data_IF_387298295654
#
_entry.id   IF_387298295654
#
_cell.length_a   1.000
_cell.length_b   1.000
_cell.length_c   1.000
_cell.angle_alpha   90.00
_cell.angle_beta   90.00
_cell.angle_gamma   90.00
#
_symmetry.space_group_name_H-M   'P 1'
#
loop_
_entity.id
_entity.type
_entity.pdbx_description
1 polymer ?
#
# COMPACT_ATOMS: atom_id res chain seq x y z
N UNK A 1 -5.46 -67.79 -2.29
CA UNK A 1 -4.23 -68.45 -3.53
C UNK A 1 -5.04 -68.67 -4.67
N UNK A 2 -4.91 -67.45 -5.53
CA UNK A 2 -4.42 -68.31 -7.07
C UNK A 2 -3.16 -67.27 -7.81
N UNK A 3 -1.81 -68.08 -7.91
CA UNK A 3 -0.88 -67.53 -8.42
C UNK A 3 -1.49 -67.40 -9.88
N UNK A 4 -1.22 -66.24 -11.15
CA UNK A 4 -1.16 -66.43 -12.18
C UNK A 4 0.35 -65.65 -12.49
N UNK A 5 0.85 -66.60 -13.47
CA UNK A 5 2.41 -65.87 -14.04
C UNK A 5 3.05 -64.95 -15.30
N UNK A 6 3.64 -63.49 -15.28
CA UNK A 6 4.43 -64.11 -16.64
C UNK A 6 3.93 -63.65 -18.21
N UNK A 7 3.94 -62.97 -18.44
CA UNK A 7 5.16 -63.12 -20.02
C UNK A 7 5.71 -61.70 -19.81
N UNK A 8 7.04 -61.57 -20.07
CA UNK A 8 7.86 -60.59 -20.71
C UNK A 8 7.90 -60.56 -22.09
N UNK A 9 8.01 -59.10 -23.10
CA UNK A 9 8.58 -58.96 -24.07
C UNK A 9 9.71 -57.87 -24.20
N UNK A 10 10.32 -58.02 -24.76
CA UNK A 10 12.03 -57.98 -24.87
C UNK A 10 11.97 -57.24 -26.68
N UNK A 11 12.75 -56.19 -26.37
CA UNK A 11 13.25 -55.71 -27.88
C UNK A 11 14.03 -54.37 -28.33
N UNK A 12 15.29 -54.02 -27.86
CA UNK A 12 16.03 -54.42 -28.94
C UNK A 12 16.26 -52.93 -30.34
N UNK A 13 16.67 -51.95 -29.73
CA UNK A 13 18.07 -51.85 -30.46
C UNK A 13 18.28 -51.11 -31.70
N UNK A 14 19.20 -50.10 -31.30
CA UNK A 14 19.86 -49.43 -32.12
C UNK A 14 20.13 -48.52 -33.18
N UNK A 15 20.75 -47.07 -33.23
CA UNK A 15 21.87 -47.07 -34.13
C UNK A 15 21.86 -45.90 -34.83
N UNK A 16 22.36 -44.71 -34.93
CA UNK A 16 23.43 -43.45 -35.73
C UNK A 16 22.57 -42.85 -36.58
N UNK A 17 22.72 -41.74 -36.85
CA UNK A 17 23.88 -41.44 -37.47
C UNK A 17 23.94 -39.94 -37.38
N UNK A 18 25.80 -39.23 -37.23
CA UNK A 18 25.72 -37.92 -37.01
C UNK A 18 26.07 -37.24 -38.21
N UNK A 19 26.00 -35.75 -38.27
CA UNK A 19 26.84 -35.16 -38.96
C UNK A 19 26.68 -33.30 -38.43
N UNK A 20 28.43 -33.03 -38.65
CA UNK A 20 28.78 -32.13 -38.60
C UNK A 20 28.35 -31.21 -39.48
N UNK A 21 28.90 -29.70 -39.15
CA UNK A 21 29.51 -28.84 -40.51
C UNK A 21 29.21 -27.46 -39.97
N UNK A 22 30.16 -26.97 -39.26
CA UNK A 22 31.33 -25.35 -39.83
C UNK A 22 30.65 -24.63 -39.04
N UNK A 23 30.89 -23.71 -38.39
CA UNK A 23 31.64 -22.40 -38.02
C UNK A 23 31.40 -21.63 -39.78
N UNK A 24 31.36 -20.44 -39.53
CA UNK A 24 31.60 -19.28 -39.93
C UNK A 24 31.92 -17.60 -40.07
N UNK A 25 33.15 -17.49 -39.27
CA UNK A 25 32.88 -15.90 -38.76
C UNK A 25 33.31 -14.68 -40.32
N UNK A 26 32.53 -13.69 -40.27
CA UNK A 26 33.47 -12.77 -41.71
C UNK A 26 33.00 -11.42 -40.91
N UNK A 27 33.89 -10.73 -40.37
CA UNK A 27 34.63 -9.88 -40.08
C UNK A 27 34.11 -8.76 -41.17
N UNK A 28 33.48 -7.48 -41.49
CA UNK A 28 33.78 -6.90 -43.02
C UNK A 28 34.36 -5.45 -42.19
N UNK A 29 35.38 -5.32 -42.33
CA UNK A 29 36.07 -3.93 -42.58
C UNK A 29 36.11 -3.27 -43.79
N UNK A 30 34.95 -2.21 -44.06
CA UNK A 30 35.09 -1.49 -44.99
C UNK A 30 35.09 0.44 -44.87
N UNK A 31 36.08 0.92 -45.09
CA UNK A 31 36.37 2.40 -45.11
C UNK A 31 35.92 3.18 -45.60
N UNK A 32 35.93 4.25 -45.72
CA UNK A 32 35.83 5.55 -46.62
C UNK A 32 34.39 5.95 -46.81
N UNK A 33 33.78 6.94 -46.72
CA UNK A 33 34.55 8.31 -47.18
C UNK A 33 33.18 9.39 -46.83
N UNK A 34 33.87 10.94 -45.75
CA UNK A 34 33.32 12.06 -45.71
C UNK A 34 32.39 12.47 -46.09
N UNK A 35 30.99 13.13 -46.28
CA UNK A 35 30.35 14.03 -46.60
C UNK A 35 29.75 15.39 -45.20
N UNK A 36 30.53 15.87 -45.49
CA UNK A 36 30.30 16.98 -44.13
C UNK A 36 28.68 17.77 -44.56
N UNK A 37 27.74 17.30 -43.89
CA UNK A 37 26.52 18.17 -43.89
C UNK A 37 26.25 19.01 -42.39
N UNK A 38 26.66 20.43 -42.19
CA UNK A 38 26.55 21.13 -41.05
C UNK A 38 25.33 21.05 -40.84
N UNK A 39 24.64 20.62 -40.28
CA UNK A 39 23.09 20.44 -39.66
C UNK A 39 23.69 21.68 -38.37
N UNK A 40 23.42 22.90 -38.32
CA UNK A 40 23.41 23.83 -37.17
C UNK A 40 22.27 22.89 -35.80
N UNK A 41 22.86 22.92 -35.04
CA UNK A 41 21.26 22.90 -33.56
C UNK A 41 20.92 24.35 -33.67
N UNK A 42 19.54 24.28 -33.77
CA UNK A 42 18.43 25.69 -33.81
C UNK A 42 18.98 25.73 -32.19
N UNK A 43 19.49 26.62 -31.78
CA UNK A 43 19.80 27.34 -30.56
C UNK A 43 18.17 27.82 -30.08
N UNK A 44 17.20 28.03 -30.79
CA UNK A 44 16.02 27.91 -30.19
C UNK A 44 15.40 26.80 -29.39
N UNK A 45 15.84 25.24 -29.89
CA UNK A 45 15.49 24.39 -29.51
C UNK A 45 15.91 24.06 -28.13
N UNK A 46 17.27 23.90 -28.32
CA UNK A 46 18.18 23.60 -26.94
C UNK A 46 17.92 25.08 -25.63
N UNK A 47 17.39 26.26 -26.03
CA UNK A 47 16.50 27.76 -25.25
C UNK A 47 15.29 26.95 -24.49
N UNK A 48 14.69 26.36 -25.55
CA UNK A 48 13.11 25.76 -25.33
C UNK A 48 13.37 24.44 -24.07
N UNK A 49 14.26 23.62 -24.28
CA UNK A 49 14.12 22.56 -23.64
C UNK A 49 15.18 23.06 -22.19
N UNK A 50 16.36 24.01 -22.27
CA UNK A 50 16.48 24.59 -20.98
C UNK A 50 15.51 25.48 -20.11
N UNK A 51 15.15 26.01 -20.69
CA UNK A 51 13.46 26.68 -20.23
C UNK A 51 12.56 25.72 -19.47
N UNK A 52 12.17 24.98 -20.24
CA UNK A 52 11.39 23.52 -19.48
C UNK A 52 11.96 23.29 -18.02
N UNK A 53 13.57 23.03 -18.65
CA UNK A 53 13.79 22.16 -17.28
C UNK A 53 14.09 23.18 -15.97
N UNK A 54 14.52 24.03 -16.10
CA UNK A 54 14.66 25.41 -15.73
C UNK A 54 13.24 25.52 -14.97
N UNK A 55 12.00 25.83 -15.70
CA UNK A 55 10.73 26.22 -15.18
C UNK A 55 10.46 24.69 -14.19
N UNK A 56 10.30 23.52 -14.53
CA UNK A 56 10.14 22.29 -13.87
C UNK A 56 11.41 21.92 -12.29
N UNK A 57 12.29 22.82 -12.04
CA UNK A 57 13.52 23.09 -11.24
C UNK A 57 12.31 24.02 -10.13
N UNK A 58 12.39 25.48 -11.04
CA UNK A 58 12.22 26.59 -10.06
C UNK A 58 10.50 26.11 -9.58
N UNK A 59 9.79 25.46 -10.14
CA UNK A 59 8.17 24.92 -9.64
C UNK A 59 8.45 24.32 -8.51
N UNK A 60 9.19 23.23 -8.87
CA UNK A 60 9.47 22.15 -7.52
C UNK A 60 9.72 22.59 -6.66
N UNK A 61 11.11 23.64 -6.64
CA UNK A 61 11.46 24.70 -5.66
C UNK A 61 10.69 25.20 -4.75
N UNK A 62 10.07 25.76 -5.90
CA UNK A 62 8.52 27.16 -5.13
C UNK A 62 7.39 25.88 -4.16
N UNK A 63 7.12 25.05 -5.01
CA UNK A 63 6.25 23.73 -4.47
C UNK A 63 6.27 23.41 -3.02
N UNK A 64 7.66 22.96 -3.11
CA UNK A 64 8.44 22.52 -1.63
C UNK A 64 8.73 23.40 -0.55
N UNK A 65 9.11 24.91 -0.74
CA UNK A 65 8.86 25.84 -0.08
C UNK A 65 7.45 26.30 0.24
N UNK A 66 6.75 26.11 -0.46
CA UNK A 66 5.16 26.94 0.20
C UNK A 66 4.92 25.55 0.87
N UNK A 67 5.41 24.30 0.73
CA UNK A 67 4.58 23.07 1.71
C UNK A 67 5.78 23.09 2.86
N UNK A 68 7.18 23.69 3.06
CA UNK A 68 7.85 23.91 4.37
C UNK A 68 6.90 25.28 5.43
N UNK A 69 6.33 25.91 4.60
CA UNK A 69 5.76 27.06 5.10
C UNK A 69 4.14 27.49 5.08
N UNK A 70 3.92 26.33 5.45
CA UNK A 70 2.07 25.62 5.68
C UNK A 70 1.99 26.65 6.86
N UNK A 71 1.27 27.60 6.93
CA UNK A 71 1.60 28.62 8.19
C UNK A 71 -0.15 28.25 8.80
N UNK A 72 -0.29 26.48 8.55
CA UNK A 72 -1.56 26.18 9.26
C UNK A 72 -1.35 24.61 9.92
N UNK A 73 0.14 24.55 9.14
CA UNK A 73 0.95 22.79 9.79
C UNK A 73 0.09 22.07 9.21
N UNK A 74 -1.02 21.93 8.41
CA UNK A 74 -1.51 20.95 7.70
C UNK A 74 -1.33 20.07 6.88
N UNK A 75 -0.34 20.05 6.01
CA UNK A 75 0.77 19.86 4.85
C UNK A 75 1.87 19.67 5.29
N UNK A 76 2.44 18.42 4.97
CA UNK A 76 4.11 18.36 5.68
C UNK A 76 4.57 18.05 4.23
N UNK A 77 5.63 18.34 3.85
CA UNK A 77 6.24 17.32 2.72
C UNK A 77 6.96 16.42 3.19
N UNK A 78 6.67 15.25 2.28
CA UNK A 78 7.26 13.93 2.05
C UNK A 78 8.71 13.80 2.54
N UNK A 79 9.49 14.84 2.65
CA UNK A 79 11.17 14.70 2.80
C UNK A 79 10.77 15.28 4.28
N UNK A 80 9.66 15.94 5.44
CA UNK A 80 10.18 15.66 6.59
C UNK A 80 9.51 14.17 7.20
N UNK A 81 10.37 14.32 7.84
CA UNK A 81 10.20 12.98 8.98
C UNK A 81 10.62 13.38 10.20
N UNK A 82 9.43 12.94 11.31
CA UNK A 82 9.41 12.94 12.84
C UNK A 82 10.50 11.71 13.15
N UNK A 83 11.15 12.44 13.73
CA UNK A 83 12.34 11.68 14.41
C UNK A 83 12.71 11.60 16.04
N UNK A 84 13.23 11.22 16.55
CA UNK A 84 13.53 11.09 17.94
C UNK A 84 12.62 9.75 19.06
N UNK A 85 11.86 9.56 17.99
CA UNK A 85 10.81 8.22 18.71
C UNK A 85 10.64 7.43 18.41
N UNK A 86 12.34 6.82 18.29
CA UNK A 86 12.35 5.33 17.47
C UNK A 86 12.18 4.13 18.69
N UNK A 87 12.38 5.01 19.96
CA UNK A 87 12.05 4.00 21.32
C UNK A 87 10.38 3.65 21.54
N UNK A 88 9.91 4.64 20.34
CA UNK A 88 8.01 3.98 20.71
C UNK A 88 7.37 4.34 21.71
N UNK A 89 7.98 5.86 21.79
CA UNK A 89 7.21 6.98 23.07
C UNK A 89 6.49 7.79 22.55
N UNK A 90 5.79 8.79 23.02
CA UNK A 90 4.17 9.62 22.17
C UNK A 90 4.80 10.81 21.51
N UNK A 91 4.47 10.69 19.90
CA UNK A 91 4.56 12.01 19.24
C UNK A 91 3.84 13.03 19.45
N UNK A 92 4.39 13.91 19.12
CA UNK A 92 3.88 15.13 18.72
C UNK A 92 2.47 14.76 17.48
N UNK A 93 1.53 15.15 17.51
CA UNK A 93 0.22 15.70 17.33
C UNK A 93 -0.50 16.72 16.28
N UNK A 94 -0.68 16.61 15.41
CA UNK A 94 -0.56 17.43 14.49
C UNK A 94 -2.11 17.51 13.90
N UNK A 95 -2.94 19.08 14.26
CA UNK A 95 -4.35 19.61 14.06
C UNK A 95 -4.56 19.05 12.93
N UNK A 96 -5.85 18.56 12.04
CA UNK A 96 -6.31 18.38 11.26
C UNK A 96 -7.55 19.46 10.91
N UNK A 97 -7.29 20.12 9.35
CA UNK A 97 -8.60 21.08 9.60
C UNK A 97 -10.14 20.44 9.50
N UNK A 98 -10.55 20.72 10.58
CA UNK A 98 -12.37 20.77 10.52
C UNK A 98 -13.15 21.79 9.32
N UNK A 99 -14.32 20.80 9.13
CA UNK A 99 -15.20 21.41 8.07
C UNK A 99 -15.37 23.14 8.32
N UNK A 100 -15.63 23.45 9.66
CA UNK A 100 -15.84 24.93 10.39
C UNK A 100 -14.60 25.70 9.99
N UNK A 101 -13.73 25.62 10.03
CA UNK A 101 -12.28 26.41 9.76
C UNK A 101 -12.24 26.78 8.24
N UNK A 102 -13.09 26.05 7.15
CA UNK A 102 -13.17 26.18 6.18
C UNK A 102 -14.23 27.28 5.48
N UNK A 103 -15.06 27.65 6.03
CA UNK A 103 -16.56 28.61 6.04
C UNK A 103 -16.25 30.51 6.05
N UNK A 104 -14.59 30.30 6.80
CA UNK A 104 -14.49 31.88 7.17
C UNK A 104 -13.71 32.48 5.82
N UNK A 105 -13.12 31.30 5.09
CA UNK A 105 -11.82 31.72 4.18
C UNK A 105 -12.99 32.06 2.83
N UNK A 106 -12.86 33.40 2.63
CA UNK A 106 -13.27 33.96 1.22
C UNK A 106 -12.76 33.24 0.09
N UNK A 107 -13.61 32.86 -0.71
CA UNK A 107 -13.56 32.85 -2.27
C UNK A 107 -12.27 32.89 -3.39
N UNK A 108 -11.66 32.35 -3.49
CA UNK A 108 -10.75 32.76 -4.56
C UNK A 108 -10.07 31.28 -4.52
N UNK A 109 -9.52 31.10 -6.04
CA UNK A 109 -10.58 29.64 -7.30
C UNK A 109 -9.66 28.90 -6.84
N UNK A 110 -10.40 27.78 -7.22
CA UNK A 110 -9.98 26.50 -7.75
C UNK A 110 -8.64 25.94 -7.86
N UNK A 111 -8.45 25.13 -7.10
CA UNK A 111 -7.12 24.02 -7.04
C UNK A 111 -7.76 23.48 -8.29
N UNK A 112 -6.94 23.25 -9.57
CA UNK A 112 -7.18 22.06 -10.55
C UNK A 112 -6.47 20.62 -9.52
N UNK A 113 -7.96 19.82 -10.17
CA UNK A 113 -7.64 18.42 -10.43
C UNK A 113 -6.33 17.95 -11.36
N UNK A 114 -5.07 17.96 -10.49
CA UNK A 114 -4.28 17.27 -11.14
C UNK A 114 -3.99 15.67 -10.59
N UNK A 115 -4.24 14.96 -11.71
CA UNK A 115 -3.94 13.42 -11.88
C UNK A 115 -2.64 13.75 -12.29
N UNK A 116 -1.89 13.18 -11.57
CA UNK A 116 0.03 13.14 -11.42
C UNK A 116 0.77 13.37 -10.33
N UNK A 117 0.80 12.90 -9.66
CA UNK A 117 1.63 13.30 -8.48
C UNK A 117 2.95 12.10 -8.63
N UNK A 118 3.92 12.25 -9.98
CA UNK A 118 5.25 12.09 -10.20
C UNK A 118 6.58 12.95 -10.27
N UNK A 119 6.67 12.98 -8.97
CA UNK A 119 8.07 14.49 -8.51
C UNK A 119 8.75 14.17 -7.10
N UNK A 120 9.73 13.28 -7.63
CA UNK A 120 11.15 12.81 -6.70
C UNK A 120 11.97 14.20 -6.27
N UNK A 121 11.59 14.65 -4.75
CA UNK A 121 12.36 15.23 -3.99
C UNK A 121 13.83 15.31 -3.78
N UNK A 122 14.65 16.76 -3.86
CA UNK A 122 15.98 16.82 -3.85
C UNK A 122 15.74 17.74 -2.80
N UNK A 123 15.80 16.93 -1.36
CA UNK A 123 15.93 17.77 0.08
C UNK A 123 17.21 17.14 0.61
N UNK A 124 18.32 17.53 1.51
CA UNK A 124 19.54 17.45 1.60
C UNK A 124 19.15 16.33 2.58
N UNK A 125 19.67 14.91 1.77
CA UNK A 125 18.84 13.78 2.13
C UNK A 125 19.63 12.94 2.97
N UNK A 126 18.84 12.43 4.14
CA UNK A 126 18.71 11.06 4.93
C UNK A 126 18.68 10.53 3.76
N UNK A 127 19.93 9.55 3.11
CA UNK A 127 20.01 8.07 2.38
C UNK A 127 18.42 8.05 2.17
N UNK A 128 17.88 7.19 1.09
CA UNK A 128 16.52 6.58 0.80
C UNK A 128 16.61 5.42 1.68
N UNK A 129 15.68 5.29 2.81
CA UNK A 129 15.58 3.99 3.20
C UNK A 129 15.49 2.69 2.21
N UNK A 130 15.67 2.16 2.35
CA UNK A 130 15.41 0.57 1.16
C UNK A 130 14.24 0.51 1.58
N UNK A 131 13.62 0.26 0.56
CA UNK A 131 11.93 -0.55 0.40
C UNK A 131 11.72 -1.56 1.69
N UNK A 132 10.95 -1.63 2.05
CA UNK A 132 10.64 -2.56 3.37
C UNK A 132 9.17 -3.46 3.32
N UNK A 133 9.28 -4.21 3.53
CA UNK A 133 7.91 -5.03 2.86
C UNK A 133 7.86 -5.99 4.50
N UNK A 134 6.36 -6.10 5.31
CA UNK A 134 6.31 -6.92 6.20
C UNK A 134 5.04 -7.80 5.94
N UNK A 135 5.00 -9.16 5.70
CA UNK A 135 3.74 -9.67 5.64
C UNK A 135 2.91 -10.59 6.74
N UNK A 136 2.01 -11.04 6.48
CA UNK A 136 1.10 -11.99 7.69
C UNK A 136 1.66 -13.46 7.41
N UNK A 137 3.12 -13.82 6.23
CA UNK A 137 3.05 -14.64 5.54
C UNK A 137 3.71 -15.71 7.18
N UNK A 138 3.56 -16.99 7.50
CA UNK A 138 3.71 -17.94 8.42
C UNK A 138 3.10 -16.84 9.61
N UNK A 139 2.36 -15.86 9.61
CA UNK A 139 1.74 -15.80 11.19
C UNK A 139 0.47 -15.84 11.03
N UNK A 140 -0.13 -16.52 12.04
CA UNK A 140 -1.41 -16.68 12.46
C UNK A 140 -1.80 -18.45 11.92
N UNK A 141 -2.42 -19.38 12.52
CA UNK A 141 -3.04 -20.24 11.57
C UNK A 141 -4.51 -20.09 11.67
N UNK A 142 -4.98 -20.60 10.59
CA UNK A 142 -6.75 -20.98 10.75
C UNK A 142 -7.15 -22.08 11.50
N UNK A 143 -8.25 -22.07 11.93
CA UNK A 143 -8.51 -23.51 12.63
C UNK A 143 -8.69 -24.71 11.51
N UNK A 144 -8.46 -25.57 11.55
CA UNK A 144 -8.35 -26.45 10.52
C UNK A 144 -10.15 -26.68 10.16
N UNK A 145 -11.07 -26.67 11.13
CA UNK A 145 -12.24 -27.28 11.03
C UNK A 145 -12.83 -25.87 9.82
N UNK A 146 -12.54 -24.89 10.73
CA UNK A 146 -13.58 -23.50 9.65
C UNK A 146 -12.67 -23.10 8.61
N UNK A 147 -11.35 -23.00 8.72
CA UNK A 147 -10.72 -22.37 7.64
C UNK A 147 -9.20 -23.17 6.98
N UNK A 148 -9.59 -24.32 6.50
CA UNK A 148 -8.48 -25.43 6.07
C UNK A 148 -7.96 -24.31 4.70
N UNK A 149 -8.03 -23.89 4.20
CA UNK A 149 -7.47 -22.46 2.96
C UNK A 149 -6.73 -21.41 3.54
N UNK A 150 -6.45 -21.22 4.87
CA UNK A 150 -5.80 -20.14 6.05
C UNK A 150 -6.39 -19.07 5.37
N UNK A 151 -6.93 -18.57 5.26
CA UNK A 151 -7.12 -17.04 4.16
C UNK A 151 -7.49 -16.28 5.30
N UNK A 152 -7.44 -14.86 5.23
CA UNK A 152 -7.85 -14.12 5.99
C UNK A 152 -9.22 -13.78 6.36
N UNK A 153 -9.66 -13.75 7.85
CA UNK A 153 -11.22 -13.90 7.78
C UNK A 153 -11.46 -12.30 8.31
N UNK A 154 -10.99 -11.52 8.90
CA UNK A 154 -11.46 -10.15 9.21
C UNK A 154 -9.91 -8.98 9.68
N UNK A 155 -10.46 -7.81 9.10
CA UNK A 155 -8.85 -7.20 9.14
C UNK A 155 -9.62 -5.77 10.72
N UNK A 156 -8.74 -5.32 11.11
CA UNK A 156 -9.09 -4.73 11.91
C UNK A 156 -7.69 -3.83 12.04
N UNK A 157 -7.75 -2.26 13.03
CA UNK A 157 -6.45 -1.68 13.16
C UNK A 157 -6.58 -1.56 14.39
N UNK A 158 -5.53 -1.35 15.60
CA UNK A 158 -5.01 -1.34 16.25
C UNK A 158 -4.48 0.20 16.87
N UNK A 159 -4.84 1.39 17.14
CA UNK A 159 -4.40 2.54 17.40
C UNK A 159 -3.50 3.15 19.24
N UNK A 160 -2.83 3.95 19.56
CA UNK A 160 -2.43 4.42 20.67
C UNK A 160 -1.59 5.20 20.67
N UNK A 161 -0.33 6.18 21.82
CA UNK A 161 0.22 6.61 21.60
C UNK A 161 1.78 5.79 21.66
N UNK A 162 1.60 4.59 21.84
CA UNK A 162 2.84 4.24 22.07
C UNK A 162 2.99 3.24 21.08
N UNK A 163 4.24 2.38 20.40
CA UNK A 163 4.42 1.44 19.42
C UNK A 163 4.15 0.35 20.30
N UNK A 164 4.34 0.05 21.71
CA UNK A 164 4.03 -0.71 22.49
C UNK A 164 2.83 -1.58 22.45
N UNK A 165 1.58 -0.76 21.80
CA UNK A 165 0.20 -1.26 21.48
C UNK A 165 0.05 -2.59 21.15
N UNK A 166 -0.40 -3.26 21.62
CA UNK A 166 -0.95 -4.64 21.20
C UNK A 166 -2.34 -4.48 21.12
N UNK A 167 -2.72 -6.36 21.04
CA UNK A 167 -4.04 -6.72 20.30
C UNK A 167 -5.20 -7.09 21.56
N UNK A 168 -5.05 -6.46 22.80
CA UNK A 168 -5.70 -7.22 23.71
C UNK A 168 -7.00 -6.98 23.65
N UNK A 169 -7.18 -6.46 23.14
CA UNK A 169 -9.08 -5.97 22.58
C UNK A 169 -9.58 -6.60 22.20
N UNK A 170 -8.44 -7.19 21.01
CA UNK A 170 -8.81 -8.03 19.76
C UNK A 170 -8.14 -9.70 19.98
N UNK A 171 -8.57 -10.72 20.56
CA UNK A 171 -7.68 -11.83 20.89
C UNK A 171 -7.70 -12.67 20.16
N UNK A 172 -6.88 -13.07 19.65
CA UNK A 172 -7.33 -13.86 18.46
C UNK A 172 -6.42 -13.29 17.18
N UNK A 173 -6.39 -11.70 17.01
CA UNK A 173 -5.63 -11.34 16.09
C UNK A 173 -3.86 -11.14 15.88
N UNK A 174 -3.76 -11.11 15.04
CA UNK A 174 -2.09 -10.70 14.88
C UNK A 174 -1.63 -9.57 14.44
N UNK A 175 -0.89 -8.58 14.86
CA UNK A 175 -0.47 -7.35 14.69
C UNK A 175 0.51 -7.61 12.93
N UNK A 176 0.18 -6.94 12.14
CA UNK A 176 1.25 -6.49 11.03
C UNK A 176 2.42 -5.43 12.01
N UNK A 177 4.00 -5.73 12.61
CA UNK A 177 4.66 -4.89 12.97
C UNK A 177 5.03 -3.57 12.16
N UNK A 178 4.43 -2.55 11.76
CA UNK A 178 4.55 -1.86 10.74
C UNK A 178 3.60 -1.01 11.04
N UNK A 179 4.37 0.24 11.85
CA UNK A 179 3.63 1.93 12.28
C UNK A 179 2.99 2.53 10.87
N UNK A 180 1.49 2.02 10.76
CA UNK A 180 1.57 3.09 9.15
C UNK A 180 0.90 4.50 9.15
N UNK A 181 1.91 5.00 10.63
CA UNK A 181 2.19 6.87 10.11
C UNK A 181 3.86 7.03 10.41
N UNK A 182 4.55 5.69 10.06
CA UNK A 182 5.77 5.64 9.86
C UNK A 182 6.67 6.91 10.11
N UNK A 183 7.15 7.85 10.15
CA UNK A 183 7.90 9.13 10.00
C UNK A 183 7.22 10.20 9.85
N UNK A 184 5.78 10.45 10.21
CA UNK A 184 4.52 11.25 9.89
C UNK A 184 4.55 11.34 11.50
N UNK A 185 4.89 11.02 12.59
CA UNK A 185 4.09 11.18 14.05
C UNK A 185 2.62 10.93 14.12
N UNK A 186 2.42 11.76 14.98
CA UNK A 186 0.89 11.38 15.48
C UNK A 186 0.88 10.21 16.00
N UNK A 187 -0.43 8.88 16.40
CA UNK A 187 -0.64 7.97 17.06
C UNK A 187 -0.25 6.66 16.29
N UNK A 188 0.42 6.40 16.92
CA UNK A 188 0.81 4.39 16.32
C UNK A 188 -0.71 3.58 16.25
N UNK A 189 -0.13 3.30 14.73
CA UNK A 189 -1.56 2.54 14.38
C UNK A 189 -0.75 1.64 13.39
N UNK A 190 -1.21 -0.08 13.61
CA UNK A 190 -1.54 -0.85 12.99
C UNK A 190 -2.64 -1.80 12.45
N UNK A 191 -2.02 -2.58 11.27
CA UNK A 191 -3.25 -3.34 10.37
C UNK A 191 -2.63 -4.75 11.27
N UNK A 192 -3.80 -5.15 12.02
CA UNK A 192 -4.42 -6.73 12.12
C UNK A 192 -5.05 -7.04 11.46
N UNK A 193 -5.31 -9.02 11.52
CA UNK A 193 -5.42 -9.85 10.69
C UNK A 193 -5.93 -10.60 11.59
N UNK A 194 -7.29 -11.72 11.36
CA UNK A 194 -7.04 -12.78 12.32
C UNK A 194 -7.51 -14.04 10.96
N UNK A 195 -7.37 -15.04 10.96
CA UNK A 195 -7.30 -16.06 10.18
C UNK A 195 -8.48 -17.42 10.94
N UNK A 196 -8.63 -16.89 11.97
CA UNK A 196 -10.05 -17.86 13.15
C UNK A 196 -11.54 -17.18 12.63
N UNK A 197 -12.27 -17.54 11.65
CA UNK A 197 -13.91 -17.13 11.49
C UNK A 197 -14.10 -16.77 12.80
N UNK A 198 -14.01 -17.29 14.02
CA UNK A 198 -15.02 -17.72 15.64
C UNK A 198 -14.18 -15.91 16.11
N UNK A 199 -13.39 -15.58 15.87
CA UNK A 199 -12.61 -14.33 16.20
C UNK A 199 -12.82 -13.23 16.07
N UNK A 200 -13.93 -13.23 14.83
CA UNK A 200 -14.17 -12.01 14.06
C UNK A 200 -15.26 -11.17 14.41
N UNK A 201 -14.80 -10.02 15.42
CA UNK A 201 -15.64 -8.99 15.78
C UNK A 201 -15.66 -8.01 15.39
N UNK A 202 -16.86 -6.96 15.54
CA UNK A 202 -16.82 -5.41 15.16
C UNK A 202 -18.26 -4.39 16.05
N UNK A 203 -18.25 -3.80 15.68
CA UNK A 203 -19.04 -2.44 15.41
C UNK A 203 -20.53 -3.36 15.95
N UNK A 204 -21.01 -4.55 16.04
CA UNK A 204 -21.65 -4.92 15.04
C UNK A 204 -21.84 -6.33 16.07
N UNK A 205 -22.07 -6.28 17.19
CA UNK A 205 -21.60 -7.55 18.10
C UNK A 205 -23.43 -7.76 18.88
N UNK A 206 -24.52 -6.79 18.03
CA UNK A 206 -25.62 -6.85 18.12
C UNK A 206 -26.17 -8.20 17.10
N UNK A 207 -27.49 -8.59 17.10
CA UNK A 207 -28.03 -8.78 15.69
C UNK A 207 -28.92 -7.73 15.10
N UNK A 208 -28.57 -8.26 13.65
CA UNK A 208 -29.01 -6.99 12.55
C UNK A 208 -26.92 -6.48 11.94
N UNK A 209 -26.36 -7.17 12.26
CA UNK A 209 -24.85 -6.24 12.19
C UNK A 209 -24.29 -7.31 11.07
N UNK A 210 -23.44 -6.16 10.42
CA UNK A 210 -22.41 -6.43 9.41
C UNK A 210 -21.56 -8.16 9.84
N UNK A 211 -21.18 -8.63 11.35
CA UNK A 211 -20.42 -9.55 11.18
C UNK A 211 -21.69 -11.10 10.92
N UNK A 212 -22.71 -10.63 11.84
CA UNK A 212 -24.09 -11.84 11.48
C UNK A 212 -24.20 -11.73 10.40
N UNK A 213 -24.17 -10.97 9.78
CA UNK A 213 -24.60 -10.83 8.39
C UNK A 213 -24.16 -12.42 7.35
N UNK A 214 -24.90 -13.09 6.46
CA UNK A 214 -24.44 -14.36 6.03
C UNK A 214 -23.46 -14.08 4.37
N UNK A 215 -23.94 -12.84 4.35
CA UNK A 215 -22.92 -12.66 2.78
C UNK A 215 -22.03 -11.31 3.73
N UNK A 216 -21.81 -10.68 4.61
CA UNK A 216 -20.18 -10.53 5.32
C UNK A 216 -19.76 -10.71 6.24
N UNK A 217 -20.44 -11.01 6.72
CA UNK A 217 -20.14 -12.02 8.17
C UNK A 217 -18.68 -12.75 8.77
N UNK A 218 -19.10 -13.21 9.91
CA UNK A 218 -17.81 -13.84 10.21
C UNK A 218 -17.32 -15.22 9.66
N UNK A 219 -17.98 -15.89 8.67
CA UNK A 219 -17.66 -16.91 8.07
C UNK A 219 -17.31 -16.50 6.41
N UNK A 220 -17.12 -15.29 6.21
CA UNK A 220 -16.96 -15.00 5.22
C UNK A 220 -15.61 -14.46 4.77
N UNK A 221 -14.23 -14.89 4.05
CA UNK A 221 -13.07 -14.83 4.22
C UNK A 221 -13.03 -13.10 3.38
N UNK A 222 -12.01 -12.34 3.29
CA UNK A 222 -12.12 -11.29 3.10
C UNK A 222 -11.81 -11.18 1.64
N UNK A 223 -11.81 -10.30 0.62
CA UNK A 223 -11.80 -10.70 -0.90
C UNK A 223 -10.91 -9.50 -1.53
N UNK A 224 -10.36 -8.36 -0.17
CA UNK A 224 -9.93 -6.65 -0.95
C UNK A 224 -9.80 -6.32 0.25
N UNK A 225 -9.16 -4.87 -0.31
CA UNK A 225 -9.03 -3.85 0.35
C UNK A 225 -9.70 -2.73 -0.33
N UNK A 226 -10.37 -1.94 0.41
CA UNK A 226 -10.60 -0.48 -0.59
C UNK A 226 -9.45 0.67 0.40
N UNK A 227 -9.17 1.41 0.37
CA UNK A 227 -8.67 2.35 0.82
C UNK A 227 -9.27 3.76 0.36
N UNK A 228 -10.20 4.95 1.23
CA UNK A 228 -10.56 6.12 0.48
C UNK A 228 -9.91 7.50 1.03
N UNK A 229 -9.32 8.13 0.62
CA UNK A 229 -8.60 9.67 0.81
C UNK A 229 -9.72 10.51 0.95
N UNK A 230 -9.87 11.33 1.64
CA UNK A 230 -10.88 12.49 2.15
C UNK A 230 -9.84 13.39 2.53
N UNK A 231 -10.49 14.85 1.80
CA UNK A 231 -9.53 15.61 2.43
C UNK A 231 -10.04 16.86 3.27
N UNK A 232 -11.74 16.63 4.00
CA UNK A 232 -11.90 17.11 4.80
C UNK A 232 -13.00 16.19 5.22
N UNK A 233 -12.60 16.15 7.29
CA UNK A 233 -13.83 15.24 7.88
C UNK A 233 -13.95 14.30 7.83
N UNK A 234 -14.73 13.17 8.58
CA UNK A 234 -15.08 11.89 7.90
C UNK A 234 -16.61 12.48 7.14
N UNK A 235 -16.29 12.49 5.61
CA UNK A 235 -17.48 11.65 4.93
C UNK A 235 -18.28 11.02 5.33
N UNK A 236 -19.56 10.98 5.99
CA UNK A 236 -20.54 9.80 6.55
C UNK A 236 -20.96 9.16 4.79
N UNK A 237 -20.01 8.37 3.79
CA UNK A 237 -20.33 7.72 2.66
C UNK A 237 -20.02 6.30 3.53
N UNK A 238 -19.83 5.65 3.84
CA UNK A 238 -19.92 4.19 3.93
C UNK A 238 -20.15 3.58 2.72
N UNK A 239 -18.91 2.46 2.11
CA UNK A 239 -19.28 1.94 1.18
C UNK A 239 -20.35 1.16 1.00
N UNK A 240 -21.15 1.29 1.01
CA UNK A 240 -22.35 -0.02 1.21
C UNK A 240 -22.02 -0.88 2.32
N UNK A 241 -22.87 -1.69 2.02
CA UNK A 241 -22.77 -2.68 3.17
C UNK A 241 -21.91 -3.93 3.04
N UNK A 242 -21.73 -4.10 2.20
CA UNK A 242 -20.50 -5.29 1.65
C UNK A 242 -18.90 -5.03 1.13
N UNK A 243 -18.76 -3.85 2.35
CA UNK A 243 -17.52 -3.88 2.47
C UNK A 243 -17.51 -2.89 4.14
N UNK A 244 -17.69 -3.71 4.65
CA UNK A 244 -17.26 -3.01 5.89
C UNK A 244 -16.36 -2.56 6.48
N UNK A 245 -15.90 -1.64 7.09
CA UNK A 245 -14.68 -0.61 7.61
C UNK A 245 -13.88 -1.34 8.22
N UNK A 246 -12.74 -1.55 8.09
CA UNK A 246 -11.42 -2.06 8.72
C UNK A 246 -11.43 -1.12 10.20
N UNK A 247 -12.25 -1.86 11.13
CA UNK A 247 -12.50 -0.97 12.77
C UNK A 247 -11.41 -1.26 13.25
N UNK A 248 -11.20 -0.25 14.17
CA UNK A 248 -10.91 -0.06 15.51
C UNK A 248 -11.70 -0.12 16.64
N UNK A 249 -11.25 -1.07 17.84
CA UNK A 249 -11.76 -1.15 19.03
C UNK A 249 -11.30 -0.09 19.77
N UNK A 250 -12.28 1.19 21.03
CA UNK A 250 -11.70 1.06 21.87
C UNK A 250 -13.19 1.81 23.11
N UNK A 251 -12.28 2.28 24.00
CA UNK A 251 -13.83 2.85 25.26
C UNK A 251 -15.05 2.69 24.70
N UNK A 252 -14.53 3.75 23.34
CA UNK A 252 -16.38 4.20 22.79
C UNK A 252 -16.81 2.81 22.03
N UNK A 253 -15.91 2.17 22.11
CA UNK A 253 -16.65 1.04 20.51
C UNK A 253 -16.15 0.70 19.59
N UNK A 254 -16.89 0.13 18.31
CA UNK A 254 -15.76 0.03 17.46
C UNK A 254 -16.37 0.93 16.02
N UNK A 255 -15.39 1.57 16.02
CA UNK A 255 -15.50 2.35 15.02
C UNK A 255 -14.51 2.32 13.96
N UNK A 256 -14.65 3.07 12.39
CA UNK A 256 -13.73 3.48 11.66
C UNK A 256 -12.89 4.27 11.98
N UNK A 257 -11.07 3.78 12.47
CA UNK A 257 -10.29 4.46 12.37
C UNK A 257 -9.56 5.78 11.31
N UNK A 258 -9.41 6.94 11.12
CA UNK A 258 -8.27 7.60 10.70
C UNK A 258 -7.05 7.14 10.45
N UNK A 259 -6.49 6.36 9.53
CA UNK A 259 -5.12 5.46 9.26
C UNK A 259 -4.35 6.85 9.25
N UNK A 260 -4.18 8.07 9.56
CA UNK A 260 -3.58 9.33 9.73
C UNK A 260 -3.75 9.87 10.68
N UNK A 261 -4.18 9.58 11.97
CA UNK A 261 -4.94 10.08 12.89
C UNK A 261 -3.66 10.51 13.78
N UNK A 262 -3.67 12.55 14.36
CA UNK A 262 -2.46 13.00 14.95
C UNK A 262 -1.48 13.03 13.81
N UNK A 263 -1.19 12.67 12.60
CA UNK A 263 -0.05 13.00 11.86
C UNK A 263 -0.35 14.31 10.11
N UNK A 264 -1.65 14.52 11.08
CA UNK A 264 -1.72 15.70 9.99
C UNK A 264 -1.51 15.24 8.49
N UNK A 265 -2.25 16.21 7.44
CA UNK A 265 -2.96 15.60 6.03
C UNK A 265 -3.87 15.21 6.10
N UNK A 266 -4.48 14.63 5.28
CA UNK A 266 -5.78 13.77 4.59
C UNK A 266 -6.14 12.51 5.61
N UNK A 267 -7.60 12.28 5.70
CA UNK A 267 -8.44 11.92 6.80
C UNK A 267 -8.16 10.64 5.19
N UNK A 268 -7.61 9.48 5.80
CA UNK A 268 -7.83 8.57 5.13
C UNK A 268 -8.66 6.85 5.83
N UNK A 269 -9.51 6.77 5.35
CA UNK A 269 -9.98 5.43 5.54
C UNK A 269 -9.85 3.59 5.03
N UNK A 270 -10.12 2.77 5.92
CA UNK A 270 -9.80 1.99 4.58
C UNK A 270 -11.34 0.61 5.02
N UNK A 271 -11.43 0.09 4.15
CA UNK A 271 -12.85 -0.83 4.37
C UNK A 271 -11.95 -2.45 3.57
N UNK A 272 -12.99 -3.48 4.08
CA UNK A 272 -12.72 -4.78 3.86
C UNK A 272 -13.68 -5.23 2.74
N UNK A 273 -13.25 -6.09 1.40
CA UNK A 273 -14.24 -6.05 0.82
C UNK A 273 -14.79 -7.66 0.90
N UNK A 274 -16.15 -8.49 1.25
CA UNK A 274 -16.67 -9.65 1.94
C UNK A 274 -17.58 -9.82 1.35
N UNK A 275 -17.75 -9.20 -0.08
CA UNK A 275 -19.07 -9.78 -0.25
C UNK A 275 -18.97 -11.89 -0.90
N UNK A 276 -19.93 -12.14 0.08
CA UNK A 276 -20.03 -13.47 -0.51
C UNK A 276 -20.53 -14.18 -1.74
N UNK A 277 -21.42 -13.17 -2.14
CA UNK A 277 -22.26 -13.39 -3.56
C UNK A 277 -21.10 -13.14 -4.77
N UNK A 278 -20.32 -12.14 -4.44
CA UNK A 278 -19.36 -11.33 -5.41
C UNK A 278 -18.03 -12.64 -5.39
N UNK A 279 -18.73 -13.38 -6.41
CA UNK A 279 -17.98 -15.06 -6.59
C UNK A 279 -16.57 -14.63 -7.68
N UNK A 280 -16.76 -13.25 -8.48
CA UNK A 280 -15.53 -12.55 -9.30
C UNK A 280 -14.21 -12.12 -8.73
N UNK A 281 -14.29 -11.64 -7.25
CA UNK A 281 -13.67 -11.21 -6.69
C UNK A 281 -12.27 -12.97 -5.95
N UNK A 282 -11.19 -12.52 -6.03
CA UNK A 282 -10.78 -13.78 -5.57
C UNK A 282 -10.03 -13.45 -3.89
N UNK A 283 -10.39 -14.95 -3.11
CA UNK A 283 -9.88 -14.64 -1.83
C UNK A 283 -8.59 -13.86 -1.34
N UNK A 284 -8.61 -12.95 -0.24
CA UNK A 284 -6.98 -12.78 0.30
C UNK A 284 -6.33 -13.80 0.81
N UNK A 285 -5.36 -13.90 0.57
CA UNK A 285 -4.72 -15.02 1.18
C UNK A 285 -3.96 -14.53 2.24
N UNK A 286 -3.07 -13.38 2.15
CA UNK A 286 -2.04 -12.89 2.64
C UNK A 286 -2.23 -11.01 2.86
N UNK A 287 -2.12 -10.50 4.20
CA UNK A 287 -2.02 -9.20 3.93
C UNK A 287 -0.60 -8.56 4.39
N UNK A 288 -0.38 -7.41 4.28
CA UNK A 288 1.47 -6.76 3.70
C UNK A 288 1.16 -5.40 4.08
N UNK A 289 2.42 -5.00 4.34
CA UNK A 289 2.47 -3.36 4.37
C UNK A 289 3.74 -3.24 3.52
N UNK A 290 3.68 -2.31 2.81
CA UNK A 290 5.22 -1.66 1.92
C UNK A 290 5.49 -0.61 2.25
N UNK A 291 6.22 -0.13 2.63
CA UNK A 291 6.94 0.89 2.93
C UNK A 291 8.48 1.92 2.43
N UNK A 292 8.63 3.11 2.33
CA UNK A 292 9.78 3.28 2.13
C UNK A 292 9.90 4.98 1.58
N UNK A 293 10.95 5.88 1.37
CA UNK A 293 10.65 7.47 1.29
C UNK A 293 10.26 7.85 -0.40
N UNK A 294 10.01 6.66 -1.28
CA UNK A 294 9.56 6.71 -2.54
C UNK A 294 8.28 6.34 -2.61
N UNK A 295 7.40 6.80 -3.55
CA UNK A 295 6.35 6.39 -4.26
C UNK A 295 6.24 5.15 -5.33
N UNK A 296 7.26 5.44 -5.95
CA UNK A 296 7.68 4.03 -7.24
C UNK A 296 7.67 2.90 -6.53
N UNK A 297 7.87 2.75 -5.08
CA UNK A 297 8.36 1.29 -4.12
C UNK A 297 7.07 0.12 -5.02
N UNK A 298 8.02 -1.36 -5.37
CA UNK A 298 6.84 -2.25 -5.80
C UNK A 298 6.75 -3.10 -4.37
N UNK A 299 5.69 -4.09 -4.41
CA UNK A 299 5.67 -4.99 -3.45
C UNK A 299 6.29 -6.35 -4.19
N UNK A 300 6.68 -7.32 -3.39
CA UNK A 300 7.22 -8.73 -3.93
C UNK A 300 6.56 -8.86 -4.86
N UNK A 301 7.32 -9.91 -6.01
CA UNK A 301 6.24 -11.11 -6.76
C UNK A 301 5.35 -11.61 -5.94
N UNK A 302 3.85 -11.34 -6.98
CA UNK A 302 2.70 -12.02 -6.35
C UNK A 302 1.43 -11.32 -5.52
N UNK A 303 2.50 -10.39 -4.94
CA UNK A 303 1.47 -9.12 -3.93
C UNK A 303 0.52 -8.01 -5.42
N UNK A 304 -0.10 -7.68 -4.57
CA UNK A 304 -0.85 -6.48 -5.00
C UNK A 304 -0.73 -5.15 -4.56
N UNK A 305 0.11 -3.96 -4.77
CA UNK A 305 -0.40 -3.01 -3.82
C UNK A 305 -1.58 -2.50 -4.16
N UNK A 306 -2.20 -2.08 -2.82
CA UNK A 306 -3.04 -1.20 -2.99
C UNK A 306 -2.95 0.76 -3.14
N UNK A 307 -3.48 1.23 -3.72
CA UNK A 307 -2.33 2.53 -4.90
C UNK A 307 -2.47 3.81 -3.76
N UNK A 308 -3.58 3.57 -3.08
CA UNK A 308 -3.36 4.84 -1.94
C UNK A 308 -1.99 4.81 -0.89
N UNK A 309 -0.95 5.98 -0.73
CA UNK A 309 -0.40 6.08 0.25
C UNK A 309 -1.21 6.49 1.97
N UNK A 310 -1.10 5.77 2.95
CA UNK A 310 -1.17 5.83 4.20
C UNK A 310 -1.40 7.13 4.54
N UNK A 311 0.21 7.86 4.49
CA UNK A 311 0.77 9.33 4.90
C UNK A 311 0.49 10.15 3.75
N UNK A 312 -0.66 10.72 3.26
CA UNK A 312 -1.03 11.28 2.23
C UNK A 312 -1.57 12.82 2.76
N UNK A 313 0.15 13.38 2.71
CA UNK A 313 -0.04 15.18 2.78
C UNK A 313 0.45 14.76 4.95
N UNK A 314 0.69 13.91 4.99
CA UNK A 314 1.33 14.25 6.47
C UNK A 314 2.96 14.09 6.73
N UNK A 315 3.40 13.79 5.05
CA UNK A 315 5.11 13.77 5.75
C UNK A 315 5.25 12.41 5.58
N UNK A 316 6.42 11.76 5.85
CA UNK A 316 6.83 10.69 6.38
C UNK A 316 7.17 9.77 5.29
N UNK A 317 7.14 8.21 5.59
CA UNK A 317 7.20 7.27 4.69
C UNK A 317 6.38 7.21 3.94
N UNK A 318 6.21 6.98 2.71
CA UNK A 318 5.04 6.44 1.31
C UNK A 318 4.80 4.87 2.28
N UNK A 319 3.64 4.56 2.87
CA UNK A 319 3.14 3.26 3.58
C UNK A 319 1.98 3.00 2.59
N UNK A 320 1.93 1.82 1.85
CA UNK A 320 0.50 0.70 1.04
C UNK A 320 0.20 -0.39 2.12
N UNK A 321 -0.63 -0.63 2.06
CA UNK A 321 -1.35 -1.55 1.93
C UNK A 321 -0.99 -2.56 0.63
N UNK A 322 -0.45 -4.06 1.16
CA UNK A 322 -0.47 -4.82 0.13
C UNK A 322 -1.58 -6.14 0.51
N UNK A 323 -1.69 -7.03 -1.12
CA UNK A 323 -2.86 -8.40 -0.26
C UNK A 323 -1.78 -9.20 -1.79
N UNK A 324 -2.51 -10.68 -0.98
CA UNK A 324 -1.38 -11.62 -1.71
C UNK A 324 -3.20 -13.05 -2.10
N UNK A 325 -3.48 -13.35 -3.38
CA UNK A 325 -4.42 -13.41 -3.52
C UNK A 325 -4.38 -15.10 -3.16
N UNK A 326 -5.36 -15.88 -2.92
CA UNK A 326 -5.34 -17.20 -2.77
C UNK A 326 -5.65 -18.01 -4.27
#
# INVERSE_FOLDING_TARGET
>A
MRKRTFTLETGSMLTRLLLFVLLSTTVFLWSCEKAEEAVQPDAKALAAKQVLKIKSATEKEDKDITYKTDKTGQYVSKDVQVTGFEDGSERPTRPKKSIEAASTMSSDPLCPYSTDCTGGGGGTGIPPSPPTFVSSESIGEGSYYYNSRNLIQDLKIIKGSSSSIGTSDLPGYYKIPVDLNKGAGGKYIYLCFTRNPERVVGSSSNPGAWVNDERIGWKVPVRGIVVKPQSIGPANSWPNLWTPPIEMKDPLGFHCPDLNDGAGGKYIYAYQQKDSWDTSLPLVKEVGVLYGSSSSIQPPPGWVRIPQDLNEGAGGDYIYFCVKFY
#
